data_IF_377586571034
#
_entry.id   IF_377586571034
#
_cell.length_a   1.000
_cell.length_b   1.000
_cell.length_c   1.000
_cell.angle_alpha   90.00
_cell.angle_beta   90.00
_cell.angle_gamma   90.00
#
_symmetry.space_group_name_H-M   'P 1'
#
loop_
_entity.id
_entity.type
_entity.pdbx_description
1 polymer ?
#
# COMPACT_ATOMS: atom_id res chain seq x y z
N UNK A 1 -6.90 10.42 20.51
CA UNK A 1 -5.49 10.74 19.87
C UNK A 1 -5.37 11.00 18.39
N UNK A 2 -5.80 12.16 17.58
CA UNK A 2 -6.99 12.39 16.87
C UNK A 2 -6.85 12.80 15.29
N UNK A 3 -5.46 13.50 15.34
CA UNK A 3 -4.95 14.36 14.08
C UNK A 3 -3.96 13.24 13.69
N UNK A 4 -2.61 13.16 14.31
CA UNK A 4 -1.94 12.26 13.26
C UNK A 4 -2.04 10.99 12.58
N UNK A 5 -3.21 10.40 13.61
CA UNK A 5 -3.87 8.85 12.51
C UNK A 5 -4.30 9.27 11.03
N UNK A 6 -4.98 9.80 11.69
CA UNK A 6 -6.14 10.64 10.38
C UNK A 6 -5.62 11.01 8.71
N UNK A 7 -4.06 11.97 9.16
CA UNK A 7 -3.24 12.65 8.35
C UNK A 7 -2.62 10.93 8.02
N UNK A 8 -2.08 10.17 8.65
CA UNK A 8 -1.33 8.91 8.05
C UNK A 8 -2.13 7.97 7.17
N UNK A 9 -3.56 7.68 7.88
CA UNK A 9 -4.34 7.21 7.42
C UNK A 9 -4.40 7.44 5.72
N UNK A 10 -4.67 8.78 5.68
CA UNK A 10 -5.22 9.56 3.95
C UNK A 10 -3.97 9.49 3.02
N UNK A 11 -2.58 9.91 4.22
CA UNK A 11 -1.23 9.78 3.23
C UNK A 11 -1.09 8.17 2.90
N UNK A 12 -1.61 7.15 3.74
CA UNK A 12 -1.35 5.50 3.36
C UNK A 12 -2.79 5.09 2.22
N UNK A 13 -3.66 5.72 2.03
CA UNK A 13 -4.82 5.80 1.33
C UNK A 13 -4.21 5.67 -0.22
N UNK A 14 -3.83 7.18 -0.34
CA UNK A 14 -3.28 8.38 -1.24
C UNK A 14 -2.09 7.17 -2.18
N UNK A 15 -0.49 6.67 -1.12
CA UNK A 15 0.27 6.87 -1.85
C UNK A 15 0.22 5.03 -2.20
N UNK A 16 -0.79 3.97 -1.72
CA UNK A 16 -0.61 2.50 -1.95
C UNK A 16 -1.54 2.95 -3.35
N UNK A 17 -2.28 3.77 -4.16
CA UNK A 17 -2.70 2.91 -5.06
C UNK A 17 -1.43 3.90 -6.21
N UNK A 18 -1.11 5.11 -5.78
CA UNK A 18 -0.10 5.46 -6.62
C UNK A 18 1.09 4.89 -6.63
N UNK A 19 1.43 4.03 -5.64
CA UNK A 19 2.89 2.93 -5.69
C UNK A 19 2.85 2.16 -6.64
N UNK A 20 1.35 1.64 -6.51
CA UNK A 20 0.77 0.31 -7.66
C UNK A 20 0.81 0.69 -9.20
N UNK A 21 0.22 2.03 -9.44
CA UNK A 21 0.15 2.91 -10.91
C UNK A 21 1.62 2.99 -11.40
N UNK A 22 3.08 3.03 -10.31
CA UNK A 22 4.22 3.85 -10.74
C UNK A 22 4.91 2.03 -11.01
N UNK A 23 4.60 1.14 -9.54
CA UNK A 23 4.93 -0.58 -10.24
C UNK A 23 4.31 -0.93 -11.68
N UNK A 24 2.82 -0.62 -12.11
CA UNK A 24 2.70 -1.23 -13.67
C UNK A 24 3.12 -0.46 -14.48
N UNK A 25 3.06 0.44 -14.54
CA UNK A 25 3.45 1.81 -15.28
C UNK A 25 5.23 1.28 -15.57
N UNK A 26 5.97 1.52 -15.10
CA UNK A 26 7.47 0.86 -14.71
C UNK A 26 7.31 -0.20 -15.72
N UNK A 27 6.31 -1.43 -15.08
CA UNK A 27 6.40 -3.02 -16.04
C UNK A 27 6.22 -2.88 -17.39
N UNK A 28 5.00 -2.13 -17.79
CA UNK A 28 4.63 -2.06 -19.17
C UNK A 28 5.90 -1.13 -19.90
N UNK A 29 6.61 -0.32 -19.04
CA UNK A 29 7.63 0.94 -19.96
C UNK A 29 9.16 -0.10 -20.44
N UNK A 30 9.52 -0.83 -19.12
CA UNK A 30 10.57 -1.83 -19.50
C UNK A 30 10.80 -2.55 -19.91
N UNK A 31 9.24 -3.64 -19.74
CA UNK A 31 9.63 -5.18 -20.41
C UNK A 31 9.31 -5.14 -21.94
N UNK A 32 10.63 -5.69 -22.27
CA UNK A 32 10.49 -6.03 -23.55
C UNK A 32 11.46 -6.88 -23.92
N UNK A 33 10.67 -8.15 -25.09
CA UNK A 33 11.47 -9.35 -25.59
C UNK A 33 13.14 -9.28 -26.25
N UNK A 34 13.28 -7.99 -26.58
CA UNK A 34 14.98 -8.02 -26.84
C UNK A 34 15.79 -7.42 -25.89
N UNK A 35 14.96 -7.07 -24.65
CA UNK A 35 15.85 -6.64 -23.58
C UNK A 35 16.87 -7.65 -22.70
N UNK A 36 17.80 -7.21 -22.71
CA UNK A 36 18.74 -8.72 -21.90
C UNK A 36 19.19 -8.18 -20.53
N UNK A 37 18.46 -7.32 -19.78
CA UNK A 37 18.59 -7.51 -18.33
C UNK A 37 17.19 -8.04 -17.60
N UNK A 38 17.48 -8.22 -16.25
CA UNK A 38 16.65 -8.64 -15.62
C UNK A 38 15.10 -7.70 -15.46
N UNK A 39 15.27 -6.57 -15.68
CA UNK A 39 14.45 -5.22 -15.94
C UNK A 39 13.56 -5.19 -16.58
N UNK A 40 14.00 -6.14 -18.13
CA UNK A 40 13.19 -5.93 -19.04
C UNK A 40 12.31 -7.73 -19.37
N UNK A 41 12.49 -8.67 -18.31
CA UNK A 41 11.75 -9.87 -18.24
C UNK A 41 10.53 -9.32 -17.42
N UNK A 42 9.54 -10.24 -17.89
CA UNK A 42 8.24 -9.66 -17.06
C UNK A 42 8.40 -10.55 -15.25
N UNK A 43 9.12 -11.63 -15.04
CA UNK A 43 8.81 -12.55 -14.04
C UNK A 43 9.09 -11.45 -13.06
N UNK A 44 10.32 -10.61 -12.67
CA UNK A 44 10.79 -9.73 -11.39
C UNK A 44 9.58 -9.07 -11.12
N UNK A 45 8.64 -8.62 -12.11
CA UNK A 45 7.70 -7.28 -12.10
C UNK A 45 6.39 -7.70 -11.85
N UNK A 46 5.85 -9.09 -12.14
CA UNK A 46 4.95 -9.84 -11.40
C UNK A 46 5.14 -10.26 -9.95
N UNK A 47 6.30 -10.80 -9.73
CA UNK A 47 6.93 -10.74 -8.25
C UNK A 47 6.38 -9.53 -7.21
N UNK A 48 7.23 -8.48 -7.96
CA UNK A 48 7.39 -6.99 -7.08
C UNK A 48 5.74 -6.78 -7.12
N UNK A 49 4.74 -6.78 -7.90
CA UNK A 49 3.44 -6.33 -7.98
C UNK A 49 2.34 -7.43 -7.40
N UNK A 50 2.63 -8.28 -7.26
CA UNK A 50 1.97 -9.42 -6.41
C UNK A 50 2.30 -9.48 -4.81
N UNK A 51 3.52 -8.84 -4.41
CA UNK A 51 3.85 -8.72 -3.14
C UNK A 51 3.37 -7.29 -2.47
N UNK A 52 3.47 -6.44 -3.73
CA UNK A 52 3.11 -4.95 -2.98
C UNK A 52 1.39 -4.59 -2.65
N UNK A 53 1.03 -5.45 -3.97
CA UNK A 53 -0.40 -5.67 -3.87
C UNK A 53 -1.33 -5.39 -2.89
N UNK A 54 -1.26 -6.90 -2.14
CA UNK A 54 -1.85 -7.29 -0.70
C UNK A 54 -1.77 -6.05 0.47
N UNK A 55 -0.21 -6.06 -0.09
CA UNK A 55 0.18 -4.41 1.48
C UNK A 55 -0.31 -3.23 1.30
N UNK A 56 -0.61 -2.67 -0.11
CA UNK A 56 -1.54 -1.55 -0.32
C UNK A 56 -2.62 -1.66 -0.31
N UNK A 57 -3.31 -2.62 -0.43
CA UNK A 57 -4.87 -3.15 -0.12
C UNK A 57 -4.80 -3.22 1.62
N UNK A 58 -3.66 -3.48 2.23
CA UNK A 58 -4.09 -3.53 3.89
C UNK A 58 -3.78 -2.37 4.39
N UNK A 59 -2.88 -1.74 3.59
CA UNK A 59 -2.55 0.23 3.84
C UNK A 59 -4.09 1.08 3.60
N UNK A 60 -4.70 0.51 2.88
CA UNK A 60 -6.15 1.16 1.92
C UNK A 60 -7.01 0.93 3.14
N UNK A 61 -7.19 -0.37 3.51
CA UNK A 61 -7.84 -0.57 4.78
C UNK A 61 -7.45 -0.07 6.49
N UNK A 62 -6.35 -0.18 6.64
CA UNK A 62 -6.27 0.44 7.84
C UNK A 62 -6.47 2.25 7.87
N UNK A 63 -6.11 2.71 6.59
CA UNK A 63 -6.15 4.38 6.38
C UNK A 63 -7.70 4.92 6.04
N UNK A 64 -8.75 3.63 5.47
CA UNK A 64 -10.55 3.76 5.63
C UNK A 64 -10.73 3.68 7.04
N UNK A 65 -10.38 2.82 8.15
CA UNK A 65 -10.69 2.45 9.23
C UNK A 65 -9.99 3.62 10.42
N UNK A 66 -9.10 4.17 10.10
CA UNK A 66 -8.35 5.32 10.63
C UNK A 66 -8.95 6.46 10.48
N UNK A 67 -9.52 6.65 8.99
CA UNK A 67 -10.73 8.07 9.29
C UNK A 67 -11.82 8.28 9.45
N UNK A 68 -12.57 6.98 10.19
CA UNK A 68 -13.61 6.28 10.62
C UNK A 68 -13.65 6.76 12.21
N UNK A 69 -12.23 6.27 12.34
CA UNK A 69 -12.17 6.81 13.98
C UNK A 69 -12.54 5.68 14.81
N UNK A 70 -12.12 4.52 14.12
CA UNK A 70 -12.01 3.01 14.88
C UNK A 70 -11.43 2.80 15.45
N UNK A 71 -9.86 3.47 15.17
CA UNK A 71 -8.66 3.24 15.98
C UNK A 71 -8.66 4.12 17.47
N UNK A 72 -9.89 4.91 17.22
CA UNK A 72 -9.07 6.07 18.50
C UNK A 72 -9.72 5.38 19.70
N UNK A 73 -10.18 4.53 19.90
CA UNK A 73 -10.90 3.71 21.08
C UNK A 73 -9.53 2.83 21.66
N UNK A 74 -8.77 2.77 22.12
CA UNK A 74 -8.03 1.61 22.88
C UNK A 74 -8.22 1.44 24.31
N UNK A 75 -9.09 0.67 24.96
CA UNK A 75 -8.85 0.16 26.16
C UNK A 75 -7.82 0.63 27.18
N UNK A 76 -7.67 1.56 27.93
CA UNK A 76 -6.70 2.13 28.59
C UNK A 76 -6.41 1.54 29.84
N UNK A 77 -7.23 0.31 30.44
CA UNK A 77 -7.16 -0.33 31.46
C UNK A 77 -7.99 -1.61 31.26
N UNK A 78 -7.63 -3.04 31.41
CA UNK A 78 -7.77 -4.09 31.12
C UNK A 78 -8.91 -4.44 31.86
N UNK A 79 -9.69 -3.10 32.55
CA UNK A 79 -11.33 -3.58 33.16
C UNK A 79 -11.97 -3.16 32.12
N UNK A 80 -11.85 -2.42 31.19
CA UNK A 80 -12.47 -2.36 29.95
C UNK A 80 -12.49 -2.92 28.71
N UNK A 81 -11.86 -4.36 28.87
CA UNK A 81 -12.04 -5.39 28.16
C UNK A 81 -13.15 -6.35 28.05
#
# INVERSE_FOLDING_TARGET
MNQLKKILGIAWMVLAPVVIYFLIMGAVHNITATGTKDINKPIPWIIIIAIFTPIAIGLMIFGFYAMKGEYDRFPESPEEL
#
